data_IF_107837708623
#
_entry.id   IF_107837708623
#
_cell.length_a   1.000
_cell.length_b   1.000
_cell.length_c   1.000
_cell.angle_alpha   90.00
_cell.angle_beta   90.00
_cell.angle_gamma   90.00
#
_symmetry.space_group_name_H-M   'P 1'
#
loop_
_entity.id
_entity.type
_entity.pdbx_description
1 polymer ?
#
# COMPACT_ATOMS: atom_id res chain seq x y z
N UNK A 1 4.22 -6.93 3.81
CA UNK A 1 3.72 -5.91 3.26
C UNK A 1 5.32 -4.91 2.14
N UNK A 2 4.54 -5.41 0.57
CA UNK A 2 4.85 -5.28 -0.12
C UNK A 2 6.24 -3.78 -0.46
N UNK A 3 5.29 -2.77 0.58
CA UNK A 3 6.26 -1.52 0.64
C UNK A 3 6.98 -1.34 1.92
N UNK A 4 6.93 -1.57 3.36
CA UNK A 4 7.33 -1.34 4.46
C UNK A 4 8.98 -1.86 4.20
N UNK A 5 10.19 -1.10 4.11
CA UNK A 5 11.46 -1.18 3.99
C UNK A 5 11.85 -1.61 5.48
N UNK A 6 11.73 -2.70 6.16
CA UNK A 6 12.36 -3.16 7.07
C UNK A 6 13.83 -3.29 7.14
N UNK A 7 14.64 -2.38 7.71
CA UNK A 7 15.81 -1.68 8.32
C UNK A 7 15.91 -3.02 9.56
N UNK A 8 17.01 -3.95 9.33
CA UNK A 8 17.19 -5.13 9.73
C UNK A 8 18.00 -4.66 10.88
N UNK A 9 17.61 -5.43 12.28
CA UNK A 9 18.76 -5.17 13.12
C UNK A 9 20.26 -5.07 12.99
N UNK A 10 21.37 -4.21 13.54
CA UNK A 10 22.78 -4.11 12.74
C UNK A 10 23.74 -3.84 14.63
N UNK A 11 24.34 -4.23 14.78
CA UNK A 11 25.92 -4.33 15.43
C UNK A 11 26.38 -2.85 15.70
N UNK A 12 26.21 -1.70 14.93
CA UNK A 12 26.66 -0.64 14.83
C UNK A 12 26.38 0.51 15.74
N UNK A 13 26.59 0.44 16.57
CA UNK A 13 25.57 1.62 17.56
C UNK A 13 25.03 3.21 17.24
N UNK A 14 26.24 3.45 16.36
CA UNK A 14 25.84 4.35 15.59
C UNK A 14 24.48 4.64 14.81
N UNK A 15 24.57 3.36 13.95
CA UNK A 15 23.57 3.14 13.07
C UNK A 15 22.34 2.69 13.58
N UNK A 16 22.28 2.23 14.62
CA UNK A 16 21.02 1.31 15.33
C UNK A 16 19.80 3.02 16.00
N UNK A 17 20.92 3.91 16.45
CA UNK A 17 20.16 5.10 17.06
C UNK A 17 19.31 5.71 15.86
N UNK A 18 20.09 6.07 15.06
CA UNK A 18 19.34 6.47 13.72
C UNK A 18 18.47 5.66 13.27
N UNK A 19 18.44 4.14 13.10
CA UNK A 19 17.16 3.02 12.30
C UNK A 19 16.53 3.56 13.28
N UNK A 20 16.53 3.75 14.92
CA UNK A 20 15.56 3.66 15.85
C UNK A 20 14.49 4.93 15.32
N UNK A 21 14.96 6.29 15.24
CA UNK A 21 14.61 7.28 15.06
C UNK A 21 13.78 7.66 13.78
N UNK A 22 14.65 6.69 12.71
CA UNK A 22 13.90 6.54 11.32
C UNK A 22 12.22 5.78 10.78
N UNK A 23 12.40 4.23 12.37
CA UNK A 23 11.49 3.65 12.81
C UNK A 23 10.17 4.07 13.11
N UNK A 24 10.44 5.31 14.39
CA UNK A 24 9.69 5.58 14.97
C UNK A 24 8.63 7.21 13.97
N UNK A 25 9.34 7.18 12.61
CA UNK A 25 8.37 8.78 12.36
C UNK A 25 8.23 7.83 10.65
N UNK A 26 8.15 6.47 10.56
CA UNK A 26 7.67 6.01 9.39
C UNK A 26 6.08 5.83 9.10
N UNK A 27 5.65 6.17 8.18
CA UNK A 27 4.03 6.12 7.67
C UNK A 27 4.50 5.27 6.64
N UNK A 28 2.84 3.88 7.07
CA UNK A 28 2.73 2.50 5.53
C UNK A 28 2.36 3.56 4.34
N UNK A 29 3.69 3.02 3.02
CA UNK A 29 3.20 3.20 1.98
C UNK A 29 2.71 2.64 1.20
N UNK A 30 1.26 2.99 0.56
CA UNK A 30 0.50 2.62 -0.44
C UNK A 30 0.46 3.40 -2.03
N UNK A 31 0.58 2.89 -2.79
CA UNK A 31 -0.07 2.97 -4.20
C UNK A 31 -1.81 3.60 -3.98
N UNK A 32 -1.98 4.57 -4.80
CA UNK A 32 -3.63 5.27 -5.21
C UNK A 32 -4.37 3.71 -5.27
N UNK A 33 -4.14 3.41 -6.25
CA UNK A 33 -4.73 2.31 -6.96
C UNK A 33 -4.68 1.02 -5.44
N UNK A 34 -4.09 0.81 -5.50
CA UNK A 34 -4.03 -0.41 -4.09
C UNK A 34 -5.43 -0.08 -2.98
N UNK A 35 -5.41 1.11 -2.48
CA UNK A 35 -6.76 1.75 -1.88
C UNK A 35 -8.12 1.61 -2.47
N UNK A 36 -8.01 1.86 -3.88
CA UNK A 36 -8.94 2.22 -4.86
C UNK A 36 -9.64 0.33 -5.05
N UNK A 37 -8.68 -0.74 -4.98
CA UNK A 37 -8.89 -1.67 -5.34
C UNK A 37 -9.10 -2.82 -3.88
N UNK A 38 -8.89 -1.85 -2.99
CA UNK A 38 -9.41 -2.61 -1.64
C UNK A 38 -11.17 -2.69 -1.36
N UNK A 39 -11.48 -3.93 0.00
CA UNK A 39 -12.59 -3.86 -0.12
C UNK A 39 -13.32 -2.74 0.94
N UNK A 40 -14.31 -2.16 0.88
CA UNK A 40 -14.60 -1.16 2.11
C UNK A 40 -14.33 -1.67 3.79
N UNK A 41 -14.25 -2.72 3.84
CA UNK A 41 -13.97 -3.80 5.04
C UNK A 41 -12.45 -3.52 5.24
N UNK A 42 -12.11 -3.97 4.29
CA UNK A 42 -10.13 -3.84 4.74
C UNK A 42 -9.79 -2.50 5.12
N UNK A 43 -10.34 -1.52 4.07
CA UNK A 43 -10.22 -0.09 4.22
C UNK A 43 -10.38 0.52 5.66
N UNK A 44 -12.09 0.11 6.13
CA UNK A 44 -12.39 0.92 7.78
C UNK A 44 -10.98 -0.19 8.54
N UNK A 45 -10.95 -1.49 8.14
CA UNK A 45 -10.02 -2.27 9.62
C UNK A 45 -8.48 -1.39 8.99
N UNK A 46 -8.59 -0.81 7.70
CA UNK A 46 -6.80 -0.26 7.77
C UNK A 46 -7.01 0.85 8.59
N UNK A 47 -7.91 1.76 8.16
CA UNK A 47 -8.36 3.16 8.77
C UNK A 47 -8.52 2.58 10.50
N UNK A 48 -9.00 2.05 10.92
CA UNK A 48 -8.93 1.50 12.92
C UNK A 48 -7.96 1.08 13.28
N UNK A 49 -7.65 0.35 12.56
CA UNK A 49 -6.40 -0.88 13.62
C UNK A 49 -5.11 -0.60 13.00
N UNK A 50 -4.58 0.14 11.65
CA UNK A 50 -3.14 0.59 11.78
C UNK A 50 -2.99 2.12 11.96
N UNK A 51 -3.76 2.55 11.08
CA UNK A 51 -3.72 4.19 11.00
C UNK A 51 -4.50 4.88 12.50
N UNK A 52 -4.77 4.26 13.10
CA UNK A 52 -5.96 4.34 14.10
C UNK A 52 -6.81 5.72 14.39
N UNK A 53 -7.79 6.11 12.87
CA UNK A 53 -8.70 6.62 12.55
C UNK A 53 -10.04 6.50 13.35
N UNK A 54 -10.24 7.22 14.46
CA UNK A 54 -11.71 6.77 15.01
C UNK A 54 -12.64 8.00 14.77
N UNK A 55 -14.02 7.77 14.64
CA UNK A 55 -14.97 9.17 14.69
C UNK A 55 -15.75 8.62 13.55
N UNK A 56 -16.25 9.98 13.11
CA UNK A 56 -17.02 10.59 12.04
C UNK A 56 -16.51 10.09 10.67
N UNK A 57 -15.00 10.02 10.63
CA UNK A 57 -14.12 9.88 9.48
C UNK A 57 -14.48 8.21 8.57
N UNK A 58 -14.47 7.56 10.08
CA UNK A 58 -14.76 6.18 9.71
C UNK A 58 -16.14 5.49 9.84
N UNK A 59 -17.07 5.76 10.60
CA UNK A 59 -18.13 5.44 11.26
C UNK A 59 -19.40 5.78 10.91
N UNK A 60 -19.12 7.65 9.81
CA UNK A 60 -20.18 7.66 8.89
C UNK A 60 -19.79 7.84 7.61
N UNK A 61 -18.49 7.42 7.15
CA UNK A 61 -18.29 7.12 6.09
C UNK A 61 -19.29 5.94 5.00
N UNK A 62 -20.00 6.37 4.45
CA UNK A 62 -21.21 5.56 3.92
C UNK A 62 -20.48 4.67 2.52
N UNK A 63 -20.08 5.59 1.98
CA UNK A 63 -19.25 5.42 0.65
C UNK A 63 -17.43 5.16 0.54
N UNK A 64 -17.58 4.24 -0.57
CA UNK A 64 -15.87 3.53 -0.48
C UNK A 64 -15.25 4.70 -0.73
N UNK A 65 -15.71 5.83 -1.48
CA UNK A 65 -14.43 6.41 -2.08
C UNK A 65 -14.21 7.54 -0.96
N UNK A 66 -15.11 8.15 -0.16
CA UNK A 66 -14.81 8.61 0.96
C UNK A 66 -14.01 8.36 2.13
N UNK A 67 -14.32 7.02 2.21
CA UNK A 67 -12.91 6.15 3.03
C UNK A 67 -11.93 6.24 3.12
N UNK A 68 -11.72 6.03 1.14
CA UNK A 68 -9.70 6.60 0.75
C UNK A 68 -9.61 7.70 1.09
N UNK A 69 -10.66 8.85 0.67
CA UNK A 69 -10.25 10.04 0.83
C UNK A 69 -9.60 10.53 2.14
N UNK A 70 -10.43 9.91 3.18
CA UNK A 70 -10.39 10.04 4.68
C UNK A 70 -8.89 9.52 4.85
N UNK A 71 -8.81 8.67 4.58
CA UNK A 71 -7.40 7.56 4.93
C UNK A 71 -6.40 8.58 4.40
N UNK A 72 -6.22 8.89 3.03
CA UNK A 72 -5.32 9.89 2.15
C UNK A 72 -5.18 11.19 3.08
N UNK A 73 -6.24 12.33 3.38
CA UNK A 73 -6.28 13.14 4.09
C UNK A 73 -5.73 12.99 5.68
N UNK A 74 -5.86 11.73 6.05
CA UNK A 74 -5.16 11.67 7.44
C UNK A 74 -3.86 12.37 7.29
N UNK A 75 -3.12 12.14 6.71
CA UNK A 75 -2.01 12.01 6.42
C UNK A 75 -0.90 11.07 7.32
N UNK A 76 -1.51 10.07 7.19
CA UNK A 76 -0.67 8.61 8.22
C UNK A 76 -0.34 8.00 7.47
N UNK A 77 -0.64 7.56 6.24
CA UNK A 77 0.16 6.88 5.00
C UNK A 77 1.32 7.55 3.92
N UNK A 78 1.69 7.44 3.52
CA UNK A 78 2.61 7.73 2.35
C UNK A 78 2.11 7.10 0.89
N UNK A 79 1.48 8.28 -0.42
CA UNK A 79 1.25 7.92 -1.32
C UNK A 79 2.44 7.74 -2.39
N UNK A 80 2.69 6.84 -2.79
CA UNK A 80 3.89 6.26 -3.52
C UNK A 80 3.25 6.23 -5.40
N UNK A 81 3.86 6.73 -6.09
CA UNK A 81 3.40 6.53 -7.51
C UNK A 81 4.49 5.17 -7.96
N UNK A 82 3.10 4.40 -8.71
CA UNK A 82 3.22 2.84 -8.73
C UNK A 82 2.25 3.28 -10.05
N UNK A 83 3.32 2.54 -10.81
CA UNK A 83 1.84 2.23 -12.39
C UNK A 83 0.74 1.41 -12.32
N UNK A 84 0.12 1.77 -12.76
CA UNK A 84 -1.05 1.21 -13.08
C UNK A 84 -1.05 -0.44 -13.10
N UNK A 85 -1.43 -1.06 -12.32
CA UNK A 85 -1.64 -2.73 -12.88
C UNK A 85 -2.38 -3.03 -13.98
N UNK A 86 -1.45 -3.76 -14.53
CA UNK A 86 -1.57 -4.32 -16.37
C UNK A 86 -2.36 -5.66 -15.51
N UNK A 87 -3.56 -5.00 -16.62
CA UNK A 87 -5.22 -6.01 -16.30
C UNK A 87 -5.38 -6.63 -17.39
N UNK A 88 -5.12 -8.18 -17.34
CA UNK A 88 -5.16 -8.94 -18.55
C UNK A 88 -7.09 -9.69 -18.89
N UNK A 89 -7.37 -9.73 -19.78
CA UNK A 89 -8.53 -10.03 -19.44
C UNK A 89 -9.16 -11.78 -19.90
N UNK A 90 -8.47 -12.22 -20.10
CA UNK A 90 -8.42 -14.12 -19.28
C UNK A 90 -7.11 -14.64 -19.36
N UNK A 91 -7.20 -15.44 -18.27
CA UNK A 91 -6.44 -16.62 -18.09
C UNK A 91 -5.49 -16.91 -19.17
N UNK A 92 -6.13 -17.19 -20.26
CA UNK A 92 -6.16 -18.03 -21.44
C UNK A 92 -5.20 -17.16 -22.11
N UNK A 93 -5.18 -15.45 -22.24
CA UNK A 93 -4.12 -14.66 -22.71
C UNK A 93 -2.63 -14.70 -22.28
N UNK A 94 -2.94 -15.11 -20.66
CA UNK A 94 -1.68 -15.21 -20.38
C UNK A 94 -0.62 -16.25 -20.68
N UNK A 95 -1.69 -17.63 -21.00
CA UNK A 95 -1.10 -18.90 -21.18
C UNK A 95 -0.34 -19.06 -22.91
N UNK A 96 -1.38 -17.83 -23.59
CA UNK A 96 -0.45 -18.05 -24.89
C UNK A 96 0.33 -16.45 -25.32
N UNK A 97 0.33 -16.38 -24.61
CA UNK A 97 1.73 -15.02 -24.37
C UNK A 97 2.99 -15.69 -24.47
N UNK A 98 3.38 -17.10 -23.87
CA UNK A 98 4.79 -17.61 -24.21
C UNK A 98 5.43 -16.81 -23.05
N UNK A 99 6.44 -18.09 -22.34
CA UNK A 99 7.48 -17.06 -21.17
C UNK A 99 7.98 -15.98 -21.41
N UNK A 100 8.50 -15.51 -22.50
CA UNK A 100 9.45 -14.44 -23.10
C UNK A 100 8.78 -13.38 -23.04
N UNK A 101 7.38 -13.09 -23.30
CA UNK A 101 6.43 -12.44 -23.35
C UNK A 101 5.66 -11.62 -21.90
N UNK A 102 5.69 -13.23 -21.07
CA UNK A 102 5.70 -13.15 -19.72
C UNK A 102 6.32 -12.09 -18.94
N UNK A 103 7.55 -12.64 -19.24
CA UNK A 103 8.66 -11.87 -18.25
C UNK A 103 9.02 -10.53 -18.82
N UNK A 104 8.98 -9.96 -19.73
CA UNK A 104 8.71 -8.79 -20.12
C UNK A 104 7.77 -7.93 -19.52
N UNK A 105 6.40 -8.54 -19.42
CA UNK A 105 5.48 -7.88 -18.97
C UNK A 105 5.23 -7.63 -17.41
N UNK A 106 6.32 -8.57 -17.11
CA UNK A 106 6.67 -8.91 -15.54
C UNK A 106 8.09 -7.49 -15.06
N UNK A 107 8.67 -7.85 -16.07
CA UNK A 107 9.24 -6.56 -15.24
C UNK A 107 9.04 -4.97 -16.17
N UNK A 108 7.69 -4.60 -17.16
CA UNK A 108 7.14 -3.02 -17.42
C UNK A 108 6.32 -3.41 -16.08
N UNK A 109 5.75 -3.80 -15.58
CA UNK A 109 4.80 -3.54 -14.44
C UNK A 109 5.04 -3.23 -13.14
#
# INVERSE_FOLDING_TARGET
CPVCRYELPTDDPSYETLRIERMKRRKPRFALYELERMPAKELRSLARNRLGLRGALTDGAVERSDLVRAIVDSGKIELISAPEPVEYGAVGELRAMGVGKLRRAMEEA
#
